data_IF_661045111671
#
_entry.id   IF_661045111671
#
_cell.length_a   1.000
_cell.length_b   1.000
_cell.length_c   1.000
_cell.angle_alpha   90.00
_cell.angle_beta   90.00
_cell.angle_gamma   90.00
#
_symmetry.space_group_name_H-M   'P 1'
#
loop_
_entity.id
_entity.type
_entity.pdbx_description
1 polymer ?
#
# COMPACT_ATOMS: atom_id res chain seq x y z
N UNK A 1 -0.30 -29.29 28.91
CA UNK A 1 -1.16 -29.65 27.42
C UNK A 1 -0.89 -27.86 26.47
N UNK A 2 -0.13 -28.34 25.88
CA UNK A 2 0.41 -26.94 24.94
C UNK A 2 -1.10 -26.51 24.12
N UNK A 3 -1.55 -25.12 23.75
CA UNK A 3 -2.57 -25.36 22.63
C UNK A 3 -1.97 -25.63 21.08
N UNK A 4 -2.58 -26.57 20.86
CA UNK A 4 -2.54 -26.44 19.06
C UNK A 4 -2.33 -25.52 18.30
N UNK A 5 -1.31 -25.16 17.44
CA UNK A 5 -1.39 -23.98 16.06
C UNK A 5 -2.65 -23.42 16.09
N UNK A 6 -3.52 -22.69 16.33
CA UNK A 6 -3.95 -21.82 15.55
C UNK A 6 -3.62 -21.90 14.18
N UNK A 7 -4.05 -22.63 13.26
CA UNK A 7 -4.21 -22.65 12.00
C UNK A 7 -4.52 -21.00 11.42
N UNK A 8 -3.29 -20.75 11.22
CA UNK A 8 -3.41 -19.05 11.10
C UNK A 8 -4.29 -18.90 9.36
N UNK A 9 -5.61 -18.16 9.66
CA UNK A 9 -6.07 -17.99 8.11
C UNK A 9 -5.01 -17.86 7.41
N UNK A 10 -5.35 -18.43 6.69
CA UNK A 10 -4.26 -17.74 5.03
C UNK A 10 -4.84 -16.57 4.73
N UNK A 11 -3.72 -15.89 4.81
CA UNK A 11 -3.75 -14.00 4.25
C UNK A 11 -4.36 -14.15 2.59
N UNK A 12 -5.25 -13.38 2.53
CA UNK A 12 -5.93 -13.17 1.57
C UNK A 12 -4.17 -13.20 -0.07
N UNK A 13 -4.73 -14.00 -1.23
CA UNK A 13 -3.56 -13.54 -2.18
C UNK A 13 -3.53 -12.25 -2.76
N UNK A 14 -2.78 -11.63 -2.83
CA UNK A 14 -2.47 -10.42 -3.64
C UNK A 14 -3.50 -10.32 -5.32
N UNK A 15 -4.43 -9.67 -4.81
CA UNK A 15 -5.04 -8.93 -6.12
C UNK A 15 -4.50 -8.95 -7.17
N UNK A 16 -2.72 -8.42 -7.22
CA UNK A 16 -1.95 -7.89 -8.62
C UNK A 16 -0.61 -7.98 -8.21
N UNK A 17 0.60 -8.14 -8.66
CA UNK A 17 1.58 -8.14 -8.33
C UNK A 17 2.31 -6.68 -8.22
N UNK A 18 2.98 -6.34 -7.42
CA UNK A 18 3.34 -4.94 -7.16
C UNK A 18 4.46 -4.76 -7.99
N UNK A 19 5.31 -5.68 -8.60
CA UNK A 19 6.57 -4.83 -9.53
C UNK A 19 7.04 -4.73 -9.09
N UNK A 20 8.14 -3.17 -9.46
CA UNK A 20 9.21 -2.89 -8.65
C UNK A 20 8.47 -1.97 -7.72
N UNK A 21 9.14 -2.08 -6.49
CA UNK A 21 8.83 -1.34 -5.29
C UNK A 21 10.33 0.16 -5.33
N UNK A 22 8.79 1.09 -5.48
CA UNK A 22 10.54 2.22 -5.34
C UNK A 22 9.71 3.02 -3.63
N UNK A 23 10.61 3.47 -2.81
CA UNK A 23 10.13 4.48 -1.98
C UNK A 23 10.96 5.42 -2.13
N UNK A 24 10.25 6.88 -1.51
CA UNK A 24 10.45 8.39 -1.83
C UNK A 24 11.84 8.41 -0.71
N UNK A 25 12.40 9.55 -1.26
CA UNK A 25 13.66 9.78 -0.30
C UNK A 25 13.37 9.97 0.98
N UNK A 26 12.35 10.31 1.74
CA UNK A 26 11.57 10.29 3.06
C UNK A 26 11.62 9.20 3.58
N UNK A 27 10.93 8.41 2.84
CA UNK A 27 10.23 7.45 3.12
C UNK A 27 11.44 6.06 3.38
N UNK A 28 12.46 6.19 2.36
CA UNK A 28 13.77 5.65 2.72
C UNK A 28 14.73 5.95 4.09
N UNK A 29 14.71 7.30 4.11
CA UNK A 29 15.00 7.92 5.03
C UNK A 29 14.45 7.64 6.79
N UNK A 30 13.48 7.67 6.65
CA UNK A 30 12.38 6.70 7.85
C UNK A 30 12.78 5.31 7.70
N UNK A 31 12.62 4.80 7.24
CA UNK A 31 12.93 3.22 6.70
C UNK A 31 14.31 3.27 7.24
N UNK A 32 15.58 3.30 6.80
CA UNK A 32 16.55 3.46 6.92
C UNK A 32 17.19 3.56 8.86
N UNK A 33 16.31 4.69 9.12
CA UNK A 33 16.30 4.82 10.40
C UNK A 33 15.44 4.13 11.58
N UNK A 34 14.82 3.11 11.18
CA UNK A 34 13.92 2.22 11.72
C UNK A 34 12.78 3.12 12.30
N UNK A 35 12.13 3.73 11.70
CA UNK A 35 11.30 4.53 12.56
C UNK A 35 9.86 4.16 11.31
N UNK A 36 9.83 3.50 11.00
CA UNK A 36 8.81 2.88 9.83
C UNK A 36 8.86 1.89 9.00
N UNK A 37 8.62 1.18 8.75
CA UNK A 37 8.54 -0.18 7.72
C UNK A 37 7.61 -0.35 6.64
N UNK A 38 7.95 0.38 5.64
CA UNK A 38 6.99 0.68 4.08
C UNK A 38 6.41 -0.88 3.82
N UNK A 39 6.93 -2.07 4.26
CA UNK A 39 6.62 -3.28 3.22
C UNK A 39 5.25 -4.03 3.56
N UNK A 40 4.91 -3.86 5.12
CA UNK A 40 3.54 -4.29 5.34
C UNK A 40 2.10 -3.68 4.74
N UNK A 41 2.33 -1.77 4.21
CA UNK A 41 1.78 -1.30 3.66
C UNK A 41 1.54 -1.30 1.78
N UNK A 42 2.60 -1.75 1.18
CA UNK A 42 2.86 -2.59 0.44
C UNK A 42 1.74 -3.73 0.24
N UNK A 43 2.03 -4.61 1.01
CA UNK A 43 1.11 -5.93 1.51
C UNK A 43 -0.18 -5.47 1.29
N UNK A 44 -0.62 -4.53 2.08
CA UNK A 44 -2.04 -3.93 2.19
C UNK A 44 -3.02 -3.54 0.97
N UNK A 45 -1.98 -2.98 -0.14
CA UNK A 45 -2.48 -2.53 -0.99
C UNK A 45 -2.74 -3.54 -2.07
N UNK A 46 -1.61 -4.60 -2.47
CA UNK A 46 -1.80 -5.87 -3.39
C UNK A 46 -2.90 -6.68 -2.99
N UNK A 47 -3.78 -6.76 -1.72
CA UNK A 47 -4.40 -7.36 -1.50
C UNK A 47 -5.94 -6.62 -1.66
N UNK A 48 -6.17 -5.21 -2.37
CA UNK A 48 -7.14 -4.45 -2.07
C UNK A 48 -7.94 -3.72 -0.68
N UNK A 49 -6.87 -4.07 0.71
CA UNK A 49 -6.46 -3.13 1.49
C UNK A 49 -6.44 -1.84 1.36
N UNK A 50 -7.54 -0.75 1.34
CA UNK A 50 -7.25 0.75 0.73
C UNK A 50 -6.42 1.42 1.66
N UNK A 51 -6.90 1.01 2.87
CA UNK A 51 -6.64 1.78 4.30
C UNK A 51 -8.00 3.05 4.08
N UNK A 52 -7.41 4.28 4.24
CA UNK A 52 -7.93 5.47 4.80
C UNK A 52 -8.24 5.95 3.46
N UNK A 53 -8.56 5.57 2.77
CA UNK A 53 -9.33 6.31 1.18
C UNK A 53 -11.26 6.26 1.30
N UNK A 54 -11.25 7.14 0.65
CA UNK A 54 -12.76 7.91 0.48
C UNK A 54 -13.43 6.43 -0.39
N UNK A 55 -14.65 6.19 -0.27
CA UNK A 55 -15.26 5.57 -1.18
C UNK A 55 -15.58 5.46 -2.28
N UNK A 56 -15.35 6.54 -2.89
CA UNK A 56 -15.12 6.96 -4.25
C UNK A 56 -13.82 6.73 -4.93
N UNK A 57 -12.87 6.85 -4.54
CA UNK A 57 -11.68 6.21 -4.33
C UNK A 57 -11.05 4.64 -4.41
N UNK A 58 -12.02 4.03 -3.84
CA UNK A 58 -11.73 2.70 -3.13
C UNK A 58 -12.92 2.42 -4.55
N UNK A 59 -13.79 2.64 -5.04
CA UNK A 59 -14.37 2.01 -6.04
C UNK A 59 -13.54 2.82 -7.37
N UNK A 60 -12.84 3.31 -7.16
CA UNK A 60 -12.01 3.73 -8.67
C UNK A 60 -10.97 2.61 -8.31
N UNK A 61 -9.97 1.86 -7.78
CA UNK A 61 -9.21 1.66 -7.31
C UNK A 61 -9.86 0.29 -8.28
N UNK A 62 -10.99 -0.59 -7.10
CA UNK A 62 -11.78 -1.71 -7.88
C UNK A 62 -11.81 -1.83 -9.22
N UNK A 63 -12.17 -0.70 -10.13
CA UNK A 63 -12.43 -1.02 -11.14
C UNK A 63 -10.73 -0.94 -11.94
N UNK A 64 -9.85 -0.43 -11.21
CA UNK A 64 -8.76 -0.15 -11.51
C UNK A 64 -7.94 -1.53 -12.11
N UNK A 65 -8.44 -2.30 -10.80
CA UNK A 65 -7.84 -3.91 -11.26
C UNK A 65 -8.43 -4.40 -12.66
N UNK A 66 -9.28 -3.49 -13.13
CA UNK A 66 -9.73 -4.77 -14.58
C UNK A 66 -9.66 -3.67 -15.38
N UNK A 67 -9.54 -2.13 -15.57
CA UNK A 67 -9.09 -1.86 -16.78
C UNK A 67 -7.95 -1.18 -16.68
N UNK A 68 -6.91 -1.38 -15.87
CA UNK A 68 -5.75 -0.79 -15.84
C UNK A 68 -5.48 0.82 -15.87
N UNK A 69 -5.91 1.02 -14.49
CA UNK A 69 -5.83 2.82 -14.02
C UNK A 69 -5.08 2.30 -12.47
N UNK A 70 -4.46 3.37 -12.63
CA UNK A 70 -3.24 4.10 -11.29
C UNK A 70 -4.39 3.38 -9.78
N UNK A 71 -4.41 3.10 -8.87
CA UNK A 71 -4.34 2.34 -7.94
C UNK A 71 -3.92 2.94 -6.80
N UNK A 72 -4.38 3.33 -6.01
CA UNK A 72 -3.74 4.46 -4.47
C UNK A 72 -4.80 3.91 -3.51
N UNK A 73 -3.42 3.93 -2.06
CA UNK A 73 -3.79 3.66 -1.25
C UNK A 73 -3.34 4.33 -0.22
N UNK A 74 -3.59 4.67 1.03
CA UNK A 74 -3.43 5.87 2.37
C UNK A 74 -3.44 5.05 3.44
N UNK A 75 -2.76 4.75 4.25
CA UNK A 75 -2.49 4.32 5.25
C UNK A 75 -2.16 4.67 7.05
N UNK A 76 -2.60 5.49 7.89
CA UNK A 76 -2.07 6.16 8.79
C UNK A 76 -1.19 4.98 9.77
N UNK A 77 0.11 5.65 10.14
CA UNK A 77 1.28 5.13 10.85
C UNK A 77 0.80 5.53 12.06
N UNK A 78 0.78 6.85 12.26
CA UNK A 78 0.38 7.71 13.37
C UNK A 78 -0.55 8.80 13.19
N UNK A 79 -1.13 9.78 14.22
CA UNK A 79 -1.91 10.89 13.58
C UNK A 79 -1.32 11.49 12.92
N UNK A 80 -0.05 12.04 12.90
CA UNK A 80 0.80 13.18 12.17
C UNK A 80 1.63 12.28 11.21
N UNK A 81 1.45 10.98 10.66
CA UNK A 81 2.36 10.26 9.60
C UNK A 81 1.57 9.37 8.67
N UNK A 82 1.12 9.72 7.81
CA UNK A 82 0.83 8.39 6.71
C UNK A 82 1.72 8.22 5.25
N UNK A 83 1.46 7.12 5.24
CA UNK A 83 2.15 6.90 3.51
C UNK A 83 0.86 6.33 2.79
N UNK A 84 1.14 6.95 1.33
CA UNK A 84 0.46 6.67 0.30
C UNK A 84 1.04 5.58 -0.54
N UNK A 85 0.27 4.68 -1.01
CA UNK A 85 0.99 3.73 -1.82
C UNK A 85 0.44 3.87 -3.53
N UNK A 86 1.16 4.16 -4.49
CA UNK A 86 0.59 3.91 -5.50
C UNK A 86 1.12 3.07 -7.01
N UNK A 87 0.06 2.47 -7.33
CA UNK A 87 0.42 1.51 -8.40
C UNK A 87 0.35 2.02 -9.76
N UNK A 88 1.10 2.10 -10.70
CA UNK A 88 1.30 2.81 -12.17
C UNK A 88 -0.34 1.82 -12.87
N UNK A 89 -0.53 2.37 -14.02
CA UNK A 89 -1.71 1.81 -14.67
C UNK A 89 -0.98 0.81 -15.37
N UNK A 90 0.47 0.25 -15.70
CA UNK A 90 0.79 -0.48 -16.24
C UNK A 90 1.41 -1.93 -14.96
N UNK A 91 0.82 -1.44 -13.68
CA UNK A 91 1.16 -2.54 -12.80
C UNK A 91 2.81 -2.91 -12.63
N UNK A 92 3.61 -2.15 -13.00
CA UNK A 92 4.82 -2.55 -13.18
C UNK A 92 5.73 -1.43 -11.94
N UNK A 93 5.10 -0.53 -11.35
CA UNK A 93 5.62 0.31 -10.50
C UNK A 93 5.04 0.38 -9.01
N UNK A 94 5.17 0.24 -8.20
CA UNK A 94 4.30 0.43 -7.20
C UNK A 94 5.48 1.69 -6.06
N UNK A 95 5.09 2.61 -5.94
CA UNK A 95 5.92 3.92 -5.37
C UNK A 95 4.91 3.74 -3.64
N UNK A 96 5.91 4.26 -2.98
CA UNK A 96 5.50 4.75 -1.20
C UNK A 96 6.14 5.58 -0.86
N UNK A 97 5.24 6.67 -0.77
CA UNK A 97 5.52 8.09 -1.01
C UNK A 97 4.98 8.96 0.85
N UNK A 98 5.17 9.86 1.14
CA UNK A 98 4.44 10.65 2.39
C UNK A 98 3.31 11.16 1.24
N UNK A 99 1.91 11.71 2.08
CA UNK A 99 1.53 12.50 1.54
C UNK A 99 1.98 14.05 0.78
N UNK A 100 2.41 14.56 1.73
CA UNK A 100 3.19 15.99 1.23
C UNK A 100 4.45 15.94 -0.01
N UNK A 101 4.52 14.77 -0.40
CA UNK A 101 5.26 14.42 -1.48
C UNK A 101 4.75 14.74 -3.15
N UNK A 102 3.63 14.63 -3.11
CA UNK A 102 2.31 13.70 -3.73
C UNK A 102 1.98 15.54 -4.57
N UNK A 103 2.65 16.08 -5.57
CA UNK A 103 2.39 17.14 -6.35
C UNK A 103 0.98 16.87 -6.72
N UNK A 104 -0.02 17.36 -6.64
CA UNK A 104 -1.04 17.45 -7.32
C UNK A 104 -1.13 17.27 -8.84
N UNK A 105 -1.42 16.54 -9.48
CA UNK A 105 -0.70 16.38 -11.33
C UNK A 105 -2.39 16.65 -11.93
#
# INVERSE_FOLDING_TARGET
MFPLFQRRKPLPQPLFAPGSIQLSEEVRWLASKSLIDPLPYVHRHVRGDWGEVGEAERQANDMALECGAPMTSRFAITPRLSLIVVTSSDQGTTVVQLPEERTVT
#
